data_IF_023240880060
#
_entry.id   IF_023240880060
#
_cell.length_a   1.000
_cell.length_b   1.000
_cell.length_c   1.000
_cell.angle_alpha   90.00
_cell.angle_beta   90.00
_cell.angle_gamma   90.00
#
_symmetry.space_group_name_H-M   'P 1'
#
loop_
_entity.id
_entity.type
_entity.pdbx_description
1 polymer ?
#
# COMPACT_ATOMS: atom_id res chain seq x y z
N UNK A 1 8.58 8.47 14.15
CA UNK A 1 8.09 9.50 14.34
C UNK A 1 6.80 9.09 14.03
N UNK A 2 5.45 9.32 14.57
CA UNK A 2 4.05 9.07 13.97
C UNK A 2 3.24 10.35 14.07
N UNK A 3 2.38 10.36 13.29
CA UNK A 3 1.61 11.83 12.75
C UNK A 3 -0.16 10.65 12.89
N UNK A 4 -0.85 11.44 12.78
CA UNK A 4 -1.86 11.26 12.47
C UNK A 4 -3.12 12.82 12.25
N UNK A 5 -4.24 12.66 11.55
CA UNK A 5 -4.35 13.87 10.76
C UNK A 5 -6.23 13.59 10.46
N UNK A 6 -7.31 14.60 10.40
CA UNK A 6 -8.35 14.15 10.21
C UNK A 6 -8.37 14.28 8.18
N UNK A 7 -9.53 13.45 8.24
CA UNK A 7 -10.25 14.33 6.93
C UNK A 7 -11.78 14.72 7.14
N UNK A 8 -12.00 15.89 7.15
CA UNK A 8 -13.90 16.33 6.95
C UNK A 8 -14.66 15.76 6.07
N UNK A 9 -15.49 15.88 6.78
CA UNK A 9 -17.21 14.94 5.98
C UNK A 9 -18.27 15.92 6.06
N UNK A 10 -18.65 16.79 5.29
CA UNK A 10 -19.54 17.56 5.01
C UNK A 10 -20.80 17.30 5.68
N UNK A 11 -22.03 17.57 6.13
CA UNK A 11 -23.22 16.59 6.24
C UNK A 11 -23.81 15.95 4.73
N UNK A 12 -23.06 16.62 3.86
CA UNK A 12 -23.86 15.96 2.20
C UNK A 12 -23.13 15.05 2.11
N UNK A 13 -21.54 15.13 2.65
CA UNK A 13 -20.69 13.85 2.32
C UNK A 13 -20.71 12.92 2.92
N UNK A 14 -20.84 13.21 4.05
CA UNK A 14 -21.83 11.96 5.36
C UNK A 14 -22.94 11.08 4.81
N UNK A 15 -23.61 12.00 3.84
CA UNK A 15 -25.24 11.05 3.98
C UNK A 15 -24.93 10.57 2.44
N UNK A 16 -24.07 11.36 2.16
CA UNK A 16 -23.63 10.73 0.40
C UNK A 16 -22.99 8.76 0.60
N UNK A 17 -22.30 9.00 1.94
CA UNK A 17 -21.36 7.65 2.15
C UNK A 17 -22.29 6.45 3.31
N UNK A 18 -22.59 7.30 3.76
CA UNK A 18 -23.68 6.51 4.67
C UNK A 18 -24.74 5.94 4.66
N UNK A 19 -25.08 6.65 3.98
CA UNK A 19 -27.01 7.07 3.46
C UNK A 19 -27.91 7.64 4.37
N UNK A 20 -27.10 8.03 5.53
CA UNK A 20 -27.84 8.57 7.10
C UNK A 20 -27.91 10.04 6.97
N UNK A 21 -29.29 10.64 6.87
CA UNK A 21 -29.31 11.93 7.07
C UNK A 21 -29.29 12.88 8.04
N UNK A 22 -28.48 12.47 9.17
CA UNK A 22 -27.83 13.19 10.46
C UNK A 22 -26.74 11.95 11.01
N UNK A 23 -25.87 12.83 11.50
CA UNK A 23 -24.60 12.15 12.54
C UNK A 23 -24.98 11.26 13.48
N UNK A 24 -25.07 10.22 13.71
CA UNK A 24 -25.43 9.39 14.76
C UNK A 24 -24.29 9.85 15.96
N UNK A 25 -25.44 10.15 17.31
CA UNK A 25 -24.54 10.33 18.24
C UNK A 25 -23.40 10.34 19.13
N UNK A 26 -23.01 9.00 18.56
CA UNK A 26 -21.46 8.38 19.25
C UNK A 26 -20.83 9.13 18.32
N UNK A 27 -21.05 9.73 17.30
CA UNK A 27 -20.13 10.64 16.63
C UNK A 27 -19.55 12.32 16.92
N UNK A 28 -20.43 12.30 18.04
CA UNK A 28 -20.39 14.08 18.62
C UNK A 28 -19.01 14.68 18.89
N UNK A 29 -18.35 13.58 19.64
CA UNK A 29 -16.65 13.81 19.79
C UNK A 29 -15.86 14.64 18.51
N UNK A 30 -16.28 13.89 17.68
CA UNK A 30 -15.20 14.14 16.59
C UNK A 30 -16.75 15.21 15.53
N UNK A 31 -17.78 15.77 15.83
CA UNK A 31 -17.77 17.11 15.74
C UNK A 31 -17.65 18.33 16.14
N UNK A 32 -16.78 19.54 14.54
CA UNK A 32 -16.55 20.71 15.01
C UNK A 32 -17.54 21.54 13.88
N UNK A 33 -18.16 22.24 14.37
CA UNK A 33 -19.42 23.02 13.14
C UNK A 33 -20.12 22.41 13.23
N UNK A 34 -20.10 22.30 11.87
CA UNK A 34 -21.50 21.24 11.12
C UNK A 34 -20.74 20.44 10.57
N UNK A 35 -19.17 20.05 10.66
CA UNK A 35 -18.27 19.22 9.71
C UNK A 35 -18.01 18.07 10.63
N UNK A 36 -17.86 16.89 10.08
CA UNK A 36 -17.20 15.55 11.17
C UNK A 36 -15.62 15.17 10.97
N UNK A 37 -14.89 15.28 11.72
CA UNK A 37 -13.28 15.09 11.84
C UNK A 37 -12.77 14.18 11.83
N UNK A 38 -12.78 12.86 10.56
CA UNK A 38 -12.56 11.29 11.38
C UNK A 38 -10.65 10.96 10.88
N UNK A 39 -10.05 11.17 12.35
CA UNK A 39 -8.66 10.32 12.01
C UNK A 39 -8.51 9.47 11.11
N UNK A 40 -8.82 8.94 9.96
CA UNK A 40 -8.48 8.37 8.65
C UNK A 40 -7.00 8.63 8.47
N UNK A 41 -6.38 9.37 8.87
CA UNK A 41 -5.04 9.48 8.07
C UNK A 41 -3.95 9.36 8.74
N UNK A 42 -2.73 8.79 8.36
CA UNK A 42 -1.70 8.89 9.67
C UNK A 42 -0.03 8.46 8.36
N UNK A 43 0.60 8.89 9.44
CA UNK A 43 2.46 8.32 8.78
C UNK A 43 2.96 7.85 10.04
N UNK A 44 3.78 6.82 9.65
CA UNK A 44 4.86 6.57 10.52
C UNK A 44 6.22 6.52 10.12
N UNK A 45 7.22 7.03 10.85
CA UNK A 45 8.40 6.23 10.63
C UNK A 45 8.87 5.48 11.86
N UNK A 46 9.56 4.15 11.15
CA UNK A 46 9.78 3.18 12.36
C UNK A 46 11.21 2.58 11.53
N UNK A 47 12.01 2.37 12.50
CA UNK A 47 13.44 1.29 11.84
C UNK A 47 12.80 -0.09 12.39
N UNK A 48 12.94 -1.47 11.06
CA UNK A 48 13.40 -2.79 11.47
C UNK A 48 14.53 -3.31 11.25
N UNK A 49 15.11 -3.97 11.69
CA UNK A 49 16.25 -4.64 11.80
C UNK A 49 17.32 -3.80 11.04
N UNK A 50 17.39 -2.70 11.29
CA UNK A 50 18.33 -1.26 10.70
C UNK A 50 18.02 -0.92 9.71
N UNK A 51 16.94 -1.22 9.19
CA UNK A 51 16.52 -0.42 7.65
C UNK A 51 15.49 0.42 8.23
N UNK A 52 15.70 2.01 7.58
CA UNK A 52 14.29 2.58 7.92
C UNK A 52 13.44 2.67 6.72
N UNK A 53 12.42 2.47 7.68
CA UNK A 53 10.61 2.56 6.80
C UNK A 53 9.72 3.47 6.89
N UNK A 54 9.16 4.64 5.93
CA UNK A 54 8.31 4.93 6.38
C UNK A 54 6.84 4.46 5.29
N UNK A 55 5.51 4.40 6.40
CA UNK A 55 4.28 4.25 5.43
C UNK A 55 3.67 5.08 5.62
N UNK A 56 2.47 5.97 4.87
CA UNK A 56 1.33 6.66 4.92
C UNK A 56 0.55 6.19 4.31
N UNK A 57 -0.43 6.87 4.80
CA UNK A 57 -2.17 6.55 4.45
C UNK A 57 -3.03 7.52 4.59
N UNK A 58 -3.57 7.85 3.21
CA UNK A 58 -4.50 9.07 2.79
C UNK A 58 -6.08 8.20 2.56
N UNK A 59 -6.53 9.20 3.74
CA UNK A 59 -8.32 8.98 3.11
C UNK A 59 -9.06 9.91 3.03
N UNK A 60 -9.32 10.70 1.60
CA UNK A 60 -10.00 11.73 1.18
C UNK A 60 -11.27 10.89 0.68
N UNK A 61 -12.69 12.31 0.45
CA UNK A 61 -13.58 12.00 0.46
C UNK A 61 -13.98 11.06 -0.71
N UNK A 62 -13.02 11.73 -1.75
CA UNK A 62 -13.62 11.01 -3.16
C UNK A 62 -11.87 11.02 -3.89
N UNK A 63 -11.41 10.63 -5.19
CA UNK A 63 -10.39 10.87 -6.02
C UNK A 63 -11.10 12.12 -6.59
N UNK A 64 -10.15 12.61 -7.27
CA UNK A 64 -10.49 13.80 -8.48
C UNK A 64 -11.22 12.96 -9.22
N UNK A 65 -12.13 13.69 -10.53
CA UNK A 65 -12.70 13.38 -11.27
C UNK A 65 -12.03 12.53 -12.12
N UNK A 66 -12.31 11.33 -13.17
CA UNK A 66 -12.09 10.56 -13.91
C UNK A 66 -10.31 9.96 -13.67
N UNK A 67 -10.00 10.30 -11.68
CA UNK A 67 -9.21 9.26 -11.34
C UNK A 67 -9.46 8.50 -10.31
N UNK A 68 -8.40 7.69 -10.08
CA UNK A 68 -8.84 6.55 -8.55
C UNK A 68 -7.78 6.90 -7.76
N UNK A 69 -7.87 5.46 -6.64
CA UNK A 69 -6.90 5.21 -6.13
C UNK A 69 -5.50 5.25 -6.29
N UNK A 70 -4.09 6.17 -5.79
CA UNK A 70 -2.79 6.38 -6.29
C UNK A 70 -2.08 5.58 -4.62
N UNK A 71 -1.31 4.89 -5.68
CA UNK A 71 0.20 4.10 -4.89
C UNK A 71 1.03 4.49 -5.34
N UNK A 72 2.59 4.79 -4.35
CA UNK A 72 3.63 4.97 -4.65
C UNK A 72 4.16 4.16 -3.13
N UNK A 73 5.52 3.59 -3.32
CA UNK A 73 6.28 2.73 -3.12
C UNK A 73 7.74 2.79 -3.51
N UNK A 74 8.92 2.87 -2.65
CA UNK A 74 9.81 2.75 -3.36
C UNK A 74 10.62 1.94 -2.07
N UNK A 75 11.46 0.89 -2.43
CA UNK A 75 12.40 -0.08 -1.99
C UNK A 75 13.82 0.34 -2.50
N UNK A 76 14.78 0.77 -1.66
CA UNK A 76 16.19 1.66 -1.68
C UNK A 76 16.93 0.40 -1.94
N UNK A 77 17.84 0.08 -2.92
CA UNK A 77 18.83 -1.03 -2.83
C UNK A 77 20.24 -0.52 -3.23
N UNK A 78 21.51 -1.05 -3.47
CA UNK A 78 22.76 -0.69 -3.13
C UNK A 78 23.08 -0.34 -4.82
N UNK A 79 22.16 -1.16 -5.40
CA UNK A 79 22.44 -1.38 -6.96
C UNK A 79 21.68 -0.60 -7.33
N UNK A 80 20.36 -0.60 -7.20
CA UNK A 80 18.47 0.40 -7.57
C UNK A 80 18.24 0.31 -6.72
N UNK A 81 17.01 1.38 -7.24
CA UNK A 81 15.83 1.15 -6.63
C UNK A 81 14.68 1.12 -6.79
N UNK A 82 13.82 0.22 -6.14
CA UNK A 82 12.63 -0.22 -6.85
C UNK A 82 11.34 0.54 -6.66
N UNK A 83 10.70 0.71 -7.83
CA UNK A 83 9.33 2.09 -7.67
C UNK A 83 8.37 1.53 -8.21
N UNK A 84 7.48 1.09 -7.23
CA UNK A 84 6.08 1.05 -7.67
C UNK A 84 5.30 2.55 -7.98
N UNK A 85 4.82 3.13 -8.96
CA UNK A 85 3.51 4.16 -9.33
C UNK A 85 2.81 3.27 -9.72
N UNK A 86 1.29 3.98 -8.97
CA UNK A 86 0.10 4.08 -9.61
C UNK A 86 -0.31 5.09 -9.63
N UNK A 87 -0.27 6.36 -10.65
CA UNK A 87 -0.58 7.97 -11.12
C UNK A 87 -1.24 7.90 -12.30
N UNK A 88 -1.91 9.44 -12.47
CA UNK A 88 -2.35 9.14 -13.86
C UNK A 88 -1.28 8.68 -15.24
N UNK A 89 -0.20 8.44 -15.10
CA UNK A 89 0.83 8.78 -15.98
C UNK A 89 0.61 6.91 -16.72
N UNK A 90 0.82 6.14 -15.50
CA UNK A 90 0.28 4.56 -15.37
C UNK A 90 -1.28 4.18 -15.24
N UNK A 91 -2.12 5.32 -15.82
CA UNK A 91 -3.58 4.90 -16.18
C UNK A 91 -4.28 4.31 -15.21
N UNK A 92 -3.65 4.12 -13.65
CA UNK A 92 -4.02 3.71 -12.25
C UNK A 92 -3.69 2.53 -12.37
N UNK A 93 -2.81 1.99 -12.92
CA UNK A 93 -2.14 0.71 -12.59
C UNK A 93 -1.01 0.60 -12.04
N UNK A 94 -1.07 0.04 -11.38
CA UNK A 94 0.67 -0.84 -10.52
C UNK A 94 1.77 -1.57 -11.65
N UNK A 95 2.43 -0.25 -11.66
CA UNK A 95 3.70 -0.69 -12.37
C UNK A 95 4.85 -0.45 -11.44
N UNK A 96 5.90 -1.66 -11.61
CA UNK A 96 7.11 -1.60 -11.29
C UNK A 96 7.80 -0.96 -12.26
N UNK A 97 9.29 -0.53 -11.52
CA UNK A 97 10.22 0.26 -12.14
C UNK A 97 11.28 -0.35 -11.55
N UNK A 98 12.66 -0.28 -12.29
CA UNK A 98 13.91 -0.50 -11.62
C UNK A 98 14.77 0.69 -12.18
N UNK A 99 15.03 1.54 -10.86
CA UNK A 99 15.51 2.80 -11.25
C UNK A 99 17.46 2.20 -10.80
N UNK A 100 18.13 2.84 -11.91
CA UNK A 100 19.46 2.12 -11.88
C UNK A 100 20.28 3.17 -11.04
N UNK A 101 21.53 2.38 -9.88
CA UNK A 101 22.37 3.46 -9.45
C UNK A 101 23.18 3.42 -10.75
N UNK A 102 24.75 3.87 -10.46
CA UNK A 102 26.16 3.38 -10.57
C UNK A 102 26.40 2.42 -10.24
N UNK A 103 27.08 1.82 -11.35
CA UNK A 103 27.65 0.55 -11.69
C UNK A 103 26.24 -0.40 -11.66
N UNK A 104 25.39 0.01 -12.23
CA UNK A 104 24.43 -1.24 -12.50
C UNK A 104 24.94 -2.14 -13.52
N UNK A 105 24.63 -3.35 -13.02
CA UNK A 105 24.79 -4.70 -14.30
C UNK A 105 23.31 -4.94 -15.18
N UNK A 106 23.59 -4.33 -16.19
CA UNK A 106 22.03 -4.13 -16.93
C UNK A 106 22.12 -6.02 -17.71
N UNK A 107 23.06 -6.55 -17.68
CA UNK A 107 23.00 -8.18 -18.29
C UNK A 107 22.36 -8.51 -17.03
N UNK A 108 22.33 -8.13 -15.88
CA UNK A 108 21.76 -9.19 -14.48
C UNK A 108 20.65 -9.01 -14.07
N UNK A 109 19.88 -7.68 -14.61
CA UNK A 109 18.50 -7.43 -14.82
C UNK A 109 17.72 -8.00 -16.13
N UNK A 110 18.24 -7.84 -16.95
CA UNK A 110 17.90 -9.22 -18.17
C UNK A 110 17.90 -10.58 -17.84
N UNK A 111 18.84 -11.30 -17.39
CA UNK A 111 18.85 -12.62 -17.34
C UNK A 111 17.68 -12.57 -16.26
N UNK A 112 17.56 -11.76 -14.94
CA UNK A 112 15.91 -12.10 -13.89
C UNK A 112 15.08 -11.91 -14.25
N UNK A 113 14.84 -10.75 -15.41
CA UNK A 113 13.93 -11.02 -16.16
C UNK A 113 13.10 -12.14 -17.09
N UNK A 114 14.03 -12.60 -17.42
CA UNK A 114 13.91 -13.90 -17.96
C UNK A 114 13.76 -15.04 -16.91
N UNK A 115 14.42 -15.06 -16.30
CA UNK A 115 14.12 -16.13 -15.42
C UNK A 115 12.59 -15.93 -14.54
N UNK A 116 12.21 -15.17 -14.40
CA UNK A 116 10.99 -14.99 -13.45
C UNK A 116 9.99 -15.24 -14.91
N UNK A 117 9.92 -14.44 -16.32
CA UNK A 117 9.09 -14.77 -17.07
C UNK A 117 8.74 -16.12 -17.31
N UNK A 118 9.66 -17.14 -16.84
CA UNK A 118 9.42 -18.68 -16.94
C UNK A 118 8.01 -18.88 -16.14
N UNK A 119 8.31 -18.76 -14.93
CA UNK A 119 6.97 -19.02 -13.62
C UNK A 119 6.06 -17.96 -14.00
N UNK A 120 6.33 -16.38 -14.65
CA UNK A 120 5.44 -15.71 -15.05
C UNK A 120 5.27 -14.97 -16.52
N UNK A 121 4.53 -15.80 -17.37
CA UNK A 121 4.76 -15.85 -18.87
C UNK A 121 4.39 -14.44 -19.50
N UNK A 122 5.27 -13.91 -20.63
CA UNK A 122 4.73 -12.11 -20.68
C UNK A 122 5.60 -11.53 -20.02
N UNK A 123 6.32 -11.48 -18.64
CA UNK A 123 6.98 -10.74 -18.19
C UNK A 123 8.56 -10.01 -19.66
N UNK A 124 8.34 -8.60 -19.32
CA UNK A 124 9.74 -8.50 -20.22
C UNK A 124 9.88 -6.48 -19.67
N UNK A 125 11.26 -6.83 -20.24
CA UNK A 125 11.63 -5.48 -19.86
C UNK A 125 11.45 -3.99 -21.15
N UNK A 126 10.84 -2.56 -20.31
CA UNK A 126 10.88 -1.75 -21.09
C UNK A 126 12.13 -0.80 -20.72
N UNK A 127 12.90 -0.14 -22.15
CA UNK A 127 13.45 0.64 -21.49
C UNK A 127 13.08 1.81 -21.77
N UNK A 128 13.13 3.34 -20.58
CA UNK A 128 12.54 4.73 -20.87
C UNK A 128 13.86 5.52 -20.82
N UNK A 129 15.23 4.68 -20.97
CA UNK A 129 16.56 5.86 -20.77
C UNK A 129 17.24 5.52 -19.91
N UNK A 130 16.73 6.00 -18.63
CA UNK A 130 16.97 6.38 -17.46
C UNK A 130 16.45 5.61 -16.18
N UNK A 131 15.43 4.52 -16.69
CA UNK A 131 14.72 3.57 -15.44
C UNK A 131 14.67 2.60 -16.55
N UNK A 132 14.17 1.28 -16.11
CA UNK A 132 13.84 0.43 -16.52
C UNK A 132 12.20 -0.36 -15.87
N UNK A 133 11.04 -0.18 -17.19
CA UNK A 133 9.55 -0.79 -16.80
C UNK A 133 9.63 -2.31 -16.58
N UNK A 134 9.47 -2.54 -15.56
CA UNK A 134 8.85 -4.29 -15.39
C UNK A 134 7.32 -4.15 -16.02
N UNK A 135 7.08 -4.74 -17.52
CA UNK A 135 5.94 -4.79 -18.44
C UNK A 135 5.20 -6.14 -17.56
N UNK A 136 4.18 -5.76 -17.48
CA UNK A 136 3.69 -6.98 -16.59
C UNK A 136 2.24 -7.40 -17.53
N UNK A 137 1.92 -8.15 -18.02
CA UNK A 137 0.52 -8.63 -18.96
C UNK A 137 -0.21 -8.35 -18.08
N UNK A 138 -1.75 -8.49 -19.01
CA UNK A 138 -3.01 -8.16 -18.09
C UNK A 138 -3.00 -9.86 -17.69
N UNK A 139 -2.73 -10.57 -18.77
CA UNK A 139 -3.23 -11.72 -17.89
C UNK A 139 -2.69 -12.64 -16.64
N UNK A 140 -1.46 -11.56 -16.31
CA UNK A 140 -0.69 -12.02 -14.41
C UNK A 140 -1.29 -10.75 -13.45
N UNK A 141 -2.59 -9.91 -13.76
CA UNK A 141 -3.29 -8.93 -13.39
C UNK A 141 -4.41 -9.67 -12.58
N UNK A 142 -3.95 -10.12 -11.95
CA UNK A 142 -5.29 -10.69 -10.75
C UNK A 142 -6.08 -9.49 -9.98
N UNK A 143 -7.39 -9.72 -10.03
CA UNK A 143 -8.08 -8.31 -9.26
C UNK A 143 -8.35 -8.52 -7.68
N UNK A 144 -8.97 -8.02 -6.79
CA UNK A 144 -8.75 -8.09 -5.50
C UNK A 144 -9.53 -8.98 -4.80
N UNK A 145 -11.05 -10.01 -5.66
CA UNK A 145 -11.28 -10.88 -4.93
C UNK A 145 -10.67 -12.44 -5.60
N UNK A 146 -9.36 -12.22 -6.55
CA UNK A 146 -8.68 -13.38 -6.69
C UNK A 146 -7.48 -13.23 -5.53
N UNK A 147 -7.18 -12.00 -5.33
CA UNK A 147 -6.54 -12.40 -3.92
C UNK A 147 -6.96 -12.59 -3.03
N UNK A 148 -8.14 -12.42 -2.77
CA UNK A 148 -8.83 -12.40 -1.46
C UNK A 148 -9.00 -14.23 -1.55
N UNK A 149 -9.46 -14.66 -2.30
CA UNK A 149 -9.31 -15.96 -2.66
C UNK A 149 -8.39 -17.07 -2.46
N UNK A 150 -7.35 -15.79 -2.90
CA UNK A 150 -5.95 -16.76 -1.95
C UNK A 150 -5.33 -16.92 -1.01
N UNK A 151 -5.63 -16.14 -0.07
CA UNK A 151 -5.81 -15.75 1.43
C UNK A 151 -6.42 -16.95 1.79
N UNK A 152 -7.85 -16.96 1.52
CA UNK A 152 -8.34 -17.75 2.22
C UNK A 152 -8.12 -19.30 1.95
N UNK A 153 -7.79 -19.78 0.68
CA UNK A 153 -7.36 -21.22 0.09
C UNK A 153 -6.18 -21.23 1.17
N UNK A 154 -5.27 -20.15 1.37
CA UNK A 154 -3.90 -20.52 2.47
C UNK A 154 -4.61 -20.87 3.82
N UNK A 155 -5.16 -20.32 4.34
CA UNK A 155 -5.87 -20.64 5.83
C UNK A 155 -6.50 -21.46 5.83
N UNK A 156 -7.23 -21.78 4.85
CA UNK A 156 -7.03 -23.51 5.07
C UNK A 156 -6.96 -24.99 4.54
N UNK A 157 -5.74 -24.21 3.89
CA UNK A 157 -4.42 -24.86 4.01
C UNK A 157 -4.00 -25.13 5.55
N UNK A 158 -3.71 -23.71 6.07
CA UNK A 158 -3.22 -23.98 7.29
C UNK A 158 -3.85 -24.50 8.40
N UNK A 159 -5.28 -24.21 8.43
CA UNK A 159 -5.68 -25.03 9.16
C UNK A 159 -6.38 -26.73 8.78
N UNK A 160 -6.18 -27.15 7.67
CA UNK A 160 -5.99 -28.58 7.79
C UNK A 160 -4.81 -29.47 8.29
N UNK A 161 -3.41 -28.57 8.35
CA UNK A 161 -2.27 -28.88 8.47
C UNK A 161 -2.54 -28.27 10.37
N UNK A 162 -2.87 -27.68 11.00
CA UNK A 162 -3.23 -27.49 12.04
C UNK A 162 -2.02 -26.71 12.20
N UNK A 163 -1.13 -25.84 11.31
CA UNK A 163 0.47 -24.94 11.32
C UNK A 163 0.46 -24.32 10.71
N UNK A 164 0.71 -23.09 10.96
CA UNK A 164 1.65 -21.81 10.83
C UNK A 164 2.53 -21.91 10.80
N UNK A 165 3.48 -21.10 9.73
CA UNK A 165 4.94 -20.89 9.50
C UNK A 165 4.87 -19.93 10.70
N UNK A 166 6.30 -20.39 11.55
CA UNK A 166 6.61 -19.40 12.62
C UNK A 166 7.10 -17.46 12.75
N UNK A 167 7.06 -17.82 11.42
CA UNK A 167 7.47 -16.27 10.87
C UNK A 167 6.09 -15.46 10.73
N UNK A 168 4.82 -16.19 10.24
CA UNK A 168 3.69 -15.56 10.48
C UNK A 168 2.83 -15.08 11.45
N UNK A 169 3.35 -15.64 13.02
CA UNK A 169 3.20 -15.45 14.28
C UNK A 169 3.39 -14.21 14.55
N UNK A 170 5.03 -14.01 14.36
CA UNK A 170 5.78 -13.26 14.79
C UNK A 170 5.78 -11.78 13.91
N UNK A 171 5.64 -11.93 12.57
CA UNK A 171 5.51 -10.81 11.58
C UNK A 171 4.06 -10.54 12.10
N UNK A 172 3.15 -10.75 12.21
CA UNK A 172 1.77 -10.06 12.22
C UNK A 172 1.90 -9.65 13.98
N UNK A 173 2.46 -10.23 14.99
CA UNK A 173 2.40 -9.80 16.49
C UNK A 173 3.32 -8.60 16.39
N UNK A 174 4.32 -8.61 15.05
CA UNK A 174 5.23 -6.87 14.85
C UNK A 174 4.36 -5.99 14.36
N UNK A 175 3.41 -6.07 13.24
CA UNK A 175 2.79 -5.57 12.16
C UNK A 175 1.47 -4.95 13.34
N UNK A 176 1.39 -5.39 14.14
CA UNK A 176 0.10 -5.12 15.22
C UNK A 176 0.85 -4.45 16.15
N UNK A 177 1.75 -4.52 17.06
CA UNK A 177 3.38 -3.66 17.90
C UNK A 177 3.35 -2.25 17.03
N UNK A 178 3.97 -2.31 15.53
CA UNK A 178 4.33 -0.74 15.32
C UNK A 178 2.77 -0.16 14.86
N UNK A 179 1.81 -0.71 14.90
CA UNK A 179 0.58 0.30 14.18
C UNK A 179 0.17 0.82 15.09
N UNK A 180 0.07 0.04 16.60
CA UNK A 180 -0.87 0.32 17.40
C UNK A 180 0.21 1.40 18.59
N UNK A 181 1.64 1.14 18.43
CA UNK A 181 2.79 1.82 18.96
C UNK A 181 2.94 3.21 18.37
N UNK A 182 2.91 3.45 16.53
CA UNK A 182 2.22 4.77 16.20
C UNK A 182 1.31 5.49 16.79
N UNK A 183 0.52 5.13 16.60
CA UNK A 183 -1.46 5.21 17.07
C UNK A 183 -0.92 6.11 18.98
N UNK A 184 -0.15 5.11 19.39
CA UNK A 184 -0.30 5.72 20.79
C UNK A 184 0.46 6.73 20.93
N UNK A 185 1.76 6.89 20.07
CA UNK A 185 2.91 8.25 19.93
C UNK A 185 2.02 9.15 19.34
N UNK A 186 1.55 8.70 18.03
CA UNK A 186 0.50 10.04 17.56
C UNK A 186 -0.36 10.94 18.48
N UNK A 187 -0.80 9.96 19.19
CA UNK A 187 -1.99 10.61 20.49
C UNK A 187 -1.72 11.68 21.53
N UNK A 188 -0.22 11.52 21.61
CA UNK A 188 0.49 12.37 22.54
C UNK A 188 1.01 13.65 22.20
N UNK A 189 1.57 13.81 20.83
CA UNK A 189 1.89 14.82 20.24
C UNK A 189 1.04 16.22 20.01
N UNK A 190 -0.49 15.47 20.31
CA UNK A 190 -1.63 16.48 20.10
C UNK A 190 -1.71 16.98 21.69
#
# INVERSE_FOLDING_TARGET
>A
SANRWTTALSPADFKKVTGLPTYPEYLSPYLQNDSLFVYANGAMHYTLKGHHAKVEVLWNFKAPEGTGDTHYSIMRGTKADLEILQTEQENYTPTLYVNPKEEFDLSHLKSTIDVLAKKHPGLRLIDHGNRWEVEIPNSLREGHEAHFAAVARRFIEFYKQQKIPDWERTNMLTKYHLTTTALARAQKTE
#
